data_IF_956117599497
#
_entry.id   IF_956117599497
#
_cell.length_a   1.000
_cell.length_b   1.000
_cell.length_c   1.000
_cell.angle_alpha   90.00
_cell.angle_beta   90.00
_cell.angle_gamma   90.00
#
_symmetry.space_group_name_H-M   'P 1'
#
loop_
_entity.id
_entity.type
_entity.pdbx_description
1 polymer ?
#
# COMPACT_ATOMS: atom_id res chain seq x y z
N UNK A 1 6.94 -7.63 -39.04
CA UNK A 1 7.27 -9.03 -38.36
C UNK A 1 6.07 -8.98 -37.24
N UNK A 2 5.21 -10.22 -37.75
CA UNK A 2 3.91 -10.00 -36.70
C UNK A 2 4.33 -10.12 -35.62
N UNK A 3 3.64 -9.45 -34.62
CA UNK A 3 3.21 -9.29 -33.37
C UNK A 3 2.96 -10.24 -33.10
N UNK A 4 3.41 -11.14 -31.86
CA UNK A 4 2.48 -12.38 -31.21
C UNK A 4 1.73 -12.06 -30.27
N UNK A 5 1.71 -10.94 -29.79
CA UNK A 5 0.44 -10.75 -28.71
C UNK A 5 0.59 -9.03 -28.26
N UNK A 6 -0.66 -8.85 -28.41
CA UNK A 6 -1.02 -7.30 -27.79
C UNK A 6 -1.35 -7.16 -26.74
N UNK A 7 -1.08 -5.77 -25.66
CA UNK A 7 -0.95 -5.56 -24.50
C UNK A 7 -2.12 -5.01 -24.31
N UNK A 8 -2.86 -5.17 -23.35
CA UNK A 8 -4.23 -4.35 -22.81
C UNK A 8 -3.86 -2.75 -22.75
N UNK A 9 -3.20 -2.31 -21.68
CA UNK A 9 -2.47 -1.04 -21.94
C UNK A 9 -0.54 -0.78 -22.08
N UNK A 10 -0.51 0.12 -23.00
CA UNK A 10 1.02 0.68 -23.72
C UNK A 10 1.62 1.42 -22.65
N UNK A 11 1.24 1.62 -21.18
CA UNK A 11 2.13 2.41 -20.47
C UNK A 11 0.95 1.91 -18.67
N UNK A 12 2.32 1.10 -17.98
CA UNK A 12 1.76 0.46 -17.05
C UNK A 12 2.14 1.36 -15.82
N UNK A 13 0.91 2.10 -15.17
CA UNK A 13 0.48 2.80 -13.96
C UNK A 13 1.11 1.80 -12.55
N UNK A 14 2.44 2.14 -11.83
CA UNK A 14 2.53 1.56 -10.85
C UNK A 14 2.33 2.63 -9.58
N UNK A 15 1.19 2.12 -8.41
CA UNK A 15 1.21 3.01 -7.48
C UNK A 15 2.25 2.73 -6.72
N UNK A 16 3.41 4.22 -6.58
CA UNK A 16 4.09 4.12 -5.79
C UNK A 16 4.33 4.21 -4.31
N UNK A 17 4.69 3.49 -3.25
CA UNK A 17 4.86 3.80 -2.13
C UNK A 17 6.70 3.46 -1.54
N UNK A 18 7.06 4.36 -0.71
CA UNK A 18 8.11 4.14 0.77
C UNK A 18 8.44 2.98 1.04
N UNK A 19 9.81 2.10 1.12
CA UNK A 19 9.62 0.75 1.56
C UNK A 19 8.33 -0.05 1.67
N UNK A 20 8.07 -0.10 0.53
CA UNK A 20 6.76 -0.92 0.41
C UNK A 20 7.08 -1.88 -1.11
N UNK A 21 6.51 -2.89 -0.98
CA UNK A 21 6.12 -3.77 -2.44
C UNK A 21 5.15 -3.09 -3.48
N UNK A 22 5.60 -2.77 -4.69
CA UNK A 22 4.51 -1.88 -5.01
C UNK A 22 3.79 -3.02 -6.80
N UNK A 23 2.99 -3.13 -6.55
CA UNK A 23 2.55 -4.24 -7.42
C UNK A 23 1.40 -3.35 -8.89
N UNK A 24 1.55 -3.93 -9.32
CA UNK A 24 0.97 -3.91 -11.09
C UNK A 24 0.48 -4.64 -11.94
N UNK A 25 -1.02 -4.74 -12.57
CA UNK A 25 -1.38 -5.96 -13.07
C UNK A 25 -1.22 -5.76 -14.46
N UNK A 26 -0.85 -6.36 -15.04
CA UNK A 26 -0.47 -6.34 -16.75
C UNK A 26 -1.30 -7.13 -17.54
N UNK A 27 -1.56 -7.10 -18.35
CA UNK A 27 -2.57 -8.22 -19.47
C UNK A 27 -2.20 -8.10 -20.75
N UNK A 28 -1.94 -9.41 -20.90
CA UNK A 28 -1.03 -9.61 -22.53
C UNK A 28 -2.26 -10.75 -23.24
N UNK A 29 -2.06 -10.39 -24.42
CA UNK A 29 -3.56 -11.28 -25.39
C UNK A 29 -2.55 -11.30 -26.20
N UNK A 30 -2.93 -13.17 -26.86
CA UNK A 30 -2.20 -13.23 -27.69
C UNK A 30 -3.34 -13.19 -29.06
N UNK A 31 -2.15 -13.15 -30.14
CA UNK A 31 -3.20 -13.12 -31.70
C UNK A 31 -3.06 -14.30 -32.35
N UNK A 32 -1.94 -15.30 -32.01
CA UNK A 32 -1.99 -16.39 -32.79
C UNK A 32 -2.67 -17.56 -32.07
N UNK A 33 -3.39 -17.87 -33.81
CA UNK A 33 -4.21 -18.69 -33.49
C UNK A 33 -4.18 -20.63 -32.95
N UNK A 34 -2.60 -20.83 -33.71
CA UNK A 34 -2.55 -22.37 -33.41
C UNK A 34 -1.62 -22.35 -32.44
N UNK A 35 -0.41 -21.77 -32.41
CA UNK A 35 0.08 -22.05 -31.35
C UNK A 35 0.90 -20.89 -29.53
N UNK A 36 0.78 -21.22 -28.87
CA UNK A 36 0.83 -20.62 -26.85
C UNK A 36 1.90 -19.98 -27.45
N UNK A 37 1.86 -18.59 -26.88
CA UNK A 37 3.00 -17.89 -27.17
C UNK A 37 3.29 -17.76 -25.39
N UNK A 38 4.78 -18.39 -25.52
CA UNK A 38 5.62 -17.77 -24.19
C UNK A 38 5.97 -16.63 -23.92
N UNK A 39 5.92 -15.97 -22.81
CA UNK A 39 6.69 -14.60 -22.63
C UNK A 39 7.16 -15.17 -21.17
N UNK A 40 8.42 -13.60 -21.26
CA UNK A 40 9.16 -13.69 -20.19
C UNK A 40 9.47 -12.10 -19.91
N UNK A 41 9.03 -11.59 -18.59
CA UNK A 41 9.09 -9.99 -18.31
C UNK A 41 10.74 -9.68 -18.14
N UNK A 42 10.91 -8.87 -17.95
CA UNK A 42 12.32 -8.23 -17.79
C UNK A 42 12.37 -6.62 -17.35
N UNK A 43 13.50 -5.88 -16.84
CA UNK A 43 13.64 -4.81 -16.66
C UNK A 43 14.68 -3.97 -17.59
N UNK A 44 14.85 -2.77 -17.91
CA UNK A 44 15.48 -2.20 -18.95
C UNK A 44 16.39 -1.03 -17.60
N UNK A 45 15.40 -0.96 -16.28
CA UNK A 45 15.92 -0.43 -15.71
C UNK A 45 17.21 -0.67 -14.95
N UNK A 46 18.30 0.45 -14.78
CA UNK A 46 19.41 -0.13 -13.73
C UNK A 46 19.31 -0.53 -12.62
N UNK A 47 18.65 -0.43 -12.12
CA UNK A 47 18.37 -0.71 -10.44
C UNK A 47 17.27 -2.37 -10.44
N UNK A 48 16.98 -2.84 -11.70
CA UNK A 48 16.86 -3.88 -11.25
C UNK A 48 15.92 -4.64 -10.30
N UNK A 49 14.42 -3.93 -10.09
CA UNK A 49 13.47 -3.84 -8.93
C UNK A 49 12.71 -4.97 -8.90
N UNK A 50 12.88 -5.87 -9.72
CA UNK A 50 11.53 -6.61 -10.48
C UNK A 50 11.94 -8.09 -9.39
N UNK A 51 11.04 -8.21 -8.57
CA UNK A 51 11.05 -9.00 -7.61
C UNK A 51 10.09 -10.56 -8.50
N UNK A 52 10.79 -11.81 -8.73
CA UNK A 52 10.60 -12.83 -9.13
C UNK A 52 9.91 -12.44 -10.88
N UNK A 53 11.04 -12.20 -11.58
CA UNK A 53 9.74 -11.80 -12.66
C UNK A 53 9.33 -12.54 -13.64
N UNK A 54 7.86 -11.95 -14.01
CA UNK A 54 7.09 -13.47 -14.03
C UNK A 54 7.27 -13.96 -15.46
N UNK A 55 6.93 -14.93 -16.09
CA UNK A 55 7.21 -15.91 -17.08
C UNK A 55 6.07 -16.77 -17.04
N UNK A 56 5.66 -16.69 -18.29
CA UNK A 56 4.55 -17.67 -18.78
C UNK A 56 4.09 -18.28 -19.74
N UNK A 57 2.65 -18.90 -20.23
CA UNK A 57 2.30 -19.24 -21.48
C UNK A 57 1.08 -18.26 -21.78
N UNK A 58 1.10 -18.46 -22.76
CA UNK A 58 -0.48 -18.05 -23.20
C UNK A 58 -1.33 -18.63 -23.83
N UNK A 59 -2.22 -18.91 -24.06
CA UNK A 59 -3.21 -20.24 -24.83
C UNK A 59 -3.13 -19.32 -26.57
N UNK A 60 -3.51 -20.15 -27.13
CA UNK A 60 -3.56 -19.13 -28.41
C UNK A 60 -4.82 -18.48 -28.79
N UNK A 61 -5.24 -17.11 -29.31
CA UNK A 61 -6.73 -16.30 -29.02
C UNK A 61 -6.73 -16.17 -27.48
N UNK A 62 -5.96 -16.08 -26.53
CA UNK A 62 -6.47 -16.27 -25.39
C UNK A 62 -5.48 -15.11 -24.40
N UNK A 63 -6.35 -14.47 -23.62
CA UNK A 63 -5.55 -13.30 -22.17
C UNK A 63 -4.79 -14.05 -21.33
N UNK A 64 -3.24 -13.92 -20.94
CA UNK A 64 -3.17 -14.39 -19.54
C UNK A 64 -2.76 -12.92 -18.97
N UNK A 65 -3.36 -12.80 -17.61
CA UNK A 65 -2.94 -11.85 -16.88
C UNK A 65 -1.89 -11.77 -15.43
N UNK A 66 -1.03 -11.47 -15.24
CA UNK A 66 0.51 -11.40 -14.31
C UNK A 66 0.81 -10.16 -13.62
N UNK A 67 0.63 -10.32 -11.99
CA UNK A 67 1.65 -9.25 -11.73
C UNK A 67 2.90 -8.92 -11.63
N UNK A 68 3.16 -7.46 -12.25
CA UNK A 68 4.72 -7.11 -11.89
C UNK A 68 4.67 -6.56 -10.67
N UNK A 69 6.45 -7.21 -10.01
CA UNK A 69 5.98 -6.47 -8.60
C UNK A 69 7.22 -6.12 -8.27
N UNK A 70 7.72 -4.57 -7.65
CA UNK A 70 8.69 -4.04 -7.82
C UNK A 70 9.55 -4.07 -6.22
N UNK A 71 10.15 -4.49 -6.21
CA UNK A 71 11.35 -4.51 -4.76
C UNK A 71 10.78 -3.48 -3.94
N UNK A 72 10.74 -3.12 -2.91
CA UNK A 72 10.74 -1.93 -1.49
C UNK A 72 11.74 -0.80 -1.95
N UNK A 73 11.53 0.42 -2.42
CA UNK A 73 12.20 1.42 -2.48
C UNK A 73 12.22 2.49 -1.52
N UNK A 74 13.65 2.69 -0.94
CA UNK A 74 13.76 3.85 -0.24
C UNK A 74 13.57 5.08 -0.69
N UNK A 75 13.68 5.67 -1.68
CA UNK A 75 13.67 6.50 -2.09
C UNK A 75 13.08 7.01 -3.72
N UNK A 76 12.16 8.07 -3.70
CA UNK A 76 11.83 8.61 -5.03
C UNK A 76 12.55 8.24 -5.95
N UNK A 77 12.20 7.96 -7.41
CA UNK A 77 12.48 7.52 -8.44
C UNK A 77 13.79 8.51 -9.11
N UNK A 78 14.68 8.92 -9.50
CA UNK A 78 15.62 9.69 -9.31
C UNK A 78 15.03 10.41 -10.39
N UNK A 79 14.32 9.79 -11.58
CA UNK A 79 13.51 10.06 -13.02
C UNK A 79 11.95 10.09 -12.72
N UNK A 80 11.61 10.60 -11.75
CA UNK A 80 9.83 10.15 -11.88
C UNK A 80 10.08 12.29 -11.81
N UNK A 81 8.50 12.37 -12.72
CA UNK A 81 7.64 11.26 -13.15
C UNK A 81 7.78 10.39 -13.93
N UNK A 82 8.95 10.78 -14.87
CA UNK A 82 9.48 9.89 -16.18
C UNK A 82 10.54 9.37 -16.29
N UNK A 83 10.72 8.59 -16.05
CA UNK A 83 11.59 8.11 -16.43
C UNK A 83 11.95 7.45 -18.05
N UNK A 84 12.69 8.36 -19.04
CA UNK A 84 12.39 7.74 -20.70
C UNK A 84 13.13 6.14 -20.77
N UNK A 85 14.02 5.60 -19.68
CA UNK A 85 14.71 4.52 -19.38
C UNK A 85 13.57 3.85 -18.67
N UNK A 86 12.99 3.73 -18.40
CA UNK A 86 12.41 2.55 -17.24
C UNK A 86 11.66 2.13 -18.00
N UNK A 87 11.54 0.79 -18.49
CA UNK A 87 11.04 0.28 -19.22
C UNK A 87 10.91 -1.30 -18.83
N UNK A 88 9.39 -2.05 -18.89
CA UNK A 88 9.32 -3.20 -18.54
C UNK A 88 9.56 -3.72 -20.38
N UNK A 89 10.78 -4.81 -20.34
CA UNK A 89 10.83 -5.46 -21.72
C UNK A 89 9.91 -7.08 -21.48
N UNK A 90 8.62 -7.35 -22.32
CA UNK A 90 8.55 -8.39 -22.59
C UNK A 90 8.94 -9.14 -23.83
N UNK A 91 9.55 -10.86 -23.23
CA UNK A 91 10.47 -11.17 -24.38
C UNK A 91 9.18 -12.02 -24.83
N UNK A 92 8.87 -12.22 -25.72
CA UNK A 92 7.91 -13.23 -26.66
C UNK A 92 8.09 -14.29 -27.30
N UNK A 93 7.98 -15.17 -27.18
CA UNK A 93 8.52 -16.09 -28.45
C UNK A 93 7.30 -17.24 -28.40
N UNK A 94 6.97 -17.77 -30.01
CA UNK A 94 6.23 -18.94 -30.27
C UNK A 94 6.54 -20.03 -29.12
N UNK A 95 5.91 -20.85 -28.81
CA UNK A 95 6.09 -21.63 -28.15
C UNK A 95 5.57 -23.23 -28.98
N UNK A 96 6.92 -24.05 -29.14
CA UNK A 96 6.77 -25.56 -29.81
C UNK A 96 7.01 -26.42 -28.57
N UNK A 97 6.17 -27.25 -27.88
CA UNK A 97 6.64 -28.44 -27.44
C UNK A 97 7.59 -29.50 -28.10
N UNK A 98 8.89 -29.63 -27.75
CA UNK A 98 9.82 -30.53 -28.46
C UNK A 98 9.06 -31.94 -28.45
N UNK A 99 8.35 -32.38 -29.08
CA UNK A 99 7.61 -34.28 -29.63
C UNK A 99 9.01 -35.07 -29.90
N UNK A 100 9.66 -34.94 -28.69
CA UNK A 100 10.34 -37.07 -28.21
C UNK A 100 11.41 -36.43 -27.11
N UNK A 101 11.03 -37.15 -26.06
CA UNK A 101 12.15 -37.88 -25.05
C UNK A 101 12.21 -36.81 -24.24
N UNK A 102 11.39 -36.67 -22.70
CA UNK A 102 11.38 -36.32 -21.76
C UNK A 102 12.28 -34.79 -21.39
N UNK A 103 11.62 -34.64 -19.93
CA UNK A 103 11.01 -33.23 -19.69
C UNK A 103 11.15 -32.16 -20.46
N UNK A 104 9.16 -31.85 -20.59
CA UNK A 104 8.86 -30.63 -20.37
C UNK A 104 9.54 -29.47 -19.42
N UNK A 105 10.00 -28.11 -19.87
CA UNK A 105 11.01 -27.69 -18.95
C UNK A 105 10.40 -27.31 -17.72
N UNK A 106 10.96 -27.69 -16.52
CA UNK A 106 10.62 -27.03 -15.16
C UNK A 106 9.97 -25.77 -14.81
N UNK A 107 10.56 -24.95 -16.08
CA UNK A 107 10.58 -23.57 -15.63
C UNK A 107 10.50 -22.73 -17.40
N UNK A 108 9.35 -21.79 -18.00
CA UNK A 108 9.56 -21.18 -18.99
C UNK A 108 10.84 -20.44 -19.21
N UNK A 109 11.45 -20.01 -17.71
CA UNK A 109 12.62 -19.37 -18.20
C UNK A 109 13.89 -20.56 -18.23
N UNK A 110 14.18 -21.53 -17.82
CA UNK A 110 14.77 -22.34 -18.78
C UNK A 110 14.73 -23.22 -20.11
N UNK A 111 13.77 -22.89 -20.59
CA UNK A 111 12.89 -23.23 -21.99
C UNK A 111 14.00 -21.81 -22.62
N UNK A 112 13.60 -20.74 -22.49
CA UNK A 112 14.00 -19.85 -23.22
C UNK A 112 15.52 -19.18 -23.20
N UNK A 113 16.47 -20.21 -21.67
CA UNK A 113 17.49 -20.03 -21.31
C UNK A 113 18.20 -21.75 -22.80
N UNK A 114 17.70 -22.35 -22.52
CA UNK A 114 17.94 -23.82 -23.83
C UNK A 114 17.69 -23.35 -25.04
N UNK A 115 17.62 -22.84 -25.88
CA UNK A 115 17.62 -22.29 -26.94
C UNK A 115 17.98 -21.81 -27.86
N UNK A 116 18.60 -22.21 -29.10
CA UNK A 116 19.71 -22.01 -29.87
C UNK A 116 20.17 -20.49 -29.80
N UNK A 117 21.46 -19.96 -30.30
CA UNK A 117 21.96 -18.81 -30.58
C UNK A 117 21.34 -18.69 -32.14
N UNK A 118 20.49 -17.83 -31.82
CA UNK A 118 19.64 -17.15 -33.12
C UNK A 118 18.44 -17.32 -33.26
N UNK A 119 17.56 -17.61 -32.10
CA UNK A 119 16.19 -17.75 -31.47
C UNK A 119 15.88 -16.21 -31.76
N UNK A 120 14.83 -15.86 -32.70
CA UNK A 120 14.05 -14.78 -32.47
C UNK A 120 13.11 -14.59 -31.55
N UNK A 121 13.32 -13.71 -30.20
CA UNK A 121 12.45 -13.35 -29.72
C UNK A 121 11.95 -11.88 -30.30
N UNK A 122 10.10 -11.78 -30.26
CA UNK A 122 9.68 -10.66 -30.23
C UNK A 122 9.33 -9.15 -29.01
N UNK A 123 10.22 -8.54 -29.05
CA UNK A 123 10.39 -7.68 -27.58
C UNK A 123 9.38 -6.64 -27.57
N UNK A 124 8.73 -6.45 -26.82
CA UNK A 124 7.85 -5.47 -26.40
C UNK A 124 8.25 -4.54 -25.54
N UNK A 125 8.03 -3.41 -25.09
CA UNK A 125 8.58 -2.58 -24.38
C UNK A 125 7.12 -1.61 -23.93
N UNK A 126 6.72 -1.96 -22.69
CA UNK A 126 6.30 -1.02 -21.85
C UNK A 126 6.65 0.46 -21.16
N UNK A 127 6.30 0.88 -21.22
CA UNK A 127 6.31 2.01 -20.69
C UNK A 127 5.81 2.44 -19.09
N UNK A 128 6.65 2.41 -18.07
CA UNK A 128 6.43 2.86 -16.85
C UNK A 128 5.87 4.23 -16.21
N UNK A 129 5.12 4.11 -15.40
CA UNK A 129 4.64 5.44 -15.00
C UNK A 129 4.76 5.53 -13.61
N UNK A 130 4.98 6.20 -12.65
CA UNK A 130 5.02 5.99 -11.03
C UNK A 130 3.50 6.93 -10.71
N UNK A 131 2.94 6.62 -10.01
CA UNK A 131 1.16 7.49 -9.43
C UNK A 131 1.75 7.00 -7.87
N UNK A 132 0.60 7.89 -7.81
CA UNK A 132 0.19 7.69 -5.86
C UNK A 132 0.60 9.23 -5.06
N UNK A 133 -0.09 9.12 -3.94
CA UNK A 133 -0.12 10.40 -3.25
C UNK A 133 1.61 11.13 -2.70
N UNK A 134 2.24 9.70 -2.23
CA UNK A 134 3.72 9.90 -1.76
C UNK A 134 4.22 11.37 -3.00
N UNK A 135 4.20 10.18 -4.08
CA UNK A 135 4.98 11.05 -5.27
C UNK A 135 4.04 12.45 -5.48
N UNK A 136 3.41 12.66 -5.35
CA UNK A 136 1.92 14.17 -5.53
C UNK A 136 2.19 14.52 -4.60
N UNK A 137 2.37 14.44 -3.21
CA UNK A 137 2.96 15.45 -2.09
C UNK A 137 4.28 15.51 -2.21
N UNK A 138 5.64 15.02 -2.36
CA UNK A 138 6.37 15.54 -3.06
C UNK A 138 6.31 16.29 -4.09
N UNK A 139 5.32 16.42 -5.33
CA UNK A 139 5.91 17.07 -6.56
C UNK A 139 4.98 18.91 -6.12
N UNK A 140 3.94 18.55 -4.74
CA UNK A 140 3.55 19.59 -4.60
C UNK A 140 4.17 20.52 -3.63
N UNK A 141 5.07 19.71 -2.81
CA UNK A 141 6.19 20.52 -1.77
C UNK A 141 6.88 21.00 -3.00
N UNK A 142 8.02 20.36 -3.98
CA UNK A 142 8.61 21.24 -4.80
C UNK A 142 8.03 22.38 -5.78
N UNK A 143 6.40 22.55 -5.76
CA UNK A 143 5.85 23.46 -6.54
C UNK A 143 6.32 23.21 -8.33
N UNK A 144 6.27 21.71 -8.50
CA UNK A 144 6.33 21.75 -9.75
C UNK A 144 5.14 21.18 -10.32
N UNK A 145 4.54 22.54 -10.90
CA UNK A 145 3.14 22.23 -11.83
C UNK A 145 2.86 21.52 -12.62
N UNK A 146 3.77 21.08 -13.78
CA UNK A 146 3.99 20.25 -14.66
C UNK A 146 3.94 18.41 -14.21
N UNK A 147 4.77 18.57 -13.24
CA UNK A 147 4.64 16.86 -12.50
C UNK A 147 3.20 16.84 -12.16
N UNK A 148 2.84 17.37 -10.96
CA UNK A 148 1.49 17.32 -10.71
C UNK A 148 0.36 17.50 -11.79
N UNK A 149 0.41 17.81 -12.73
CA UNK A 149 -0.46 18.02 -13.93
C UNK A 149 -0.32 16.50 -14.41
N UNK A 150 0.90 15.97 -14.46
CA UNK A 150 0.68 14.90 -15.65
C UNK A 150 0.38 13.65 -14.47
N UNK A 151 1.04 13.86 -12.93
CA UNK A 151 -0.25 12.32 -12.05
C UNK A 151 -1.20 12.63 -12.36
N UNK A 152 -2.03 13.69 -12.04
CA UNK A 152 -3.46 13.76 -12.27
C UNK A 152 -4.24 13.59 -13.41
N UNK A 153 -3.07 13.54 -14.38
CA UNK A 153 -3.65 13.22 -15.67
C UNK A 153 -4.09 11.36 -15.94
N UNK A 154 -2.92 11.07 -15.45
CA UNK A 154 -2.93 9.63 -15.28
C UNK A 154 -3.31 8.85 -14.29
N UNK A 155 -3.40 8.98 -12.49
CA UNK A 155 -4.39 9.22 -12.20
C UNK A 155 -5.41 9.97 -11.14
N UNK A 156 -6.42 10.54 -11.77
CA UNK A 156 -7.34 11.45 -11.19
C UNK A 156 -7.96 10.95 -9.41
N UNK A 157 -7.81 9.54 -10.00
CA UNK A 157 -8.12 8.55 -8.52
C UNK A 157 -7.45 9.49 -7.03
N UNK A 158 -6.37 9.50 -7.33
CA UNK A 158 -5.39 9.45 -5.94
C UNK A 158 -6.13 10.71 -5.48
N UNK A 159 -6.56 11.74 -5.52
CA UNK A 159 -6.94 12.40 -4.61
C UNK A 159 -8.78 12.19 -4.43
N UNK A 160 -9.19 11.46 -5.11
CA UNK A 160 -10.83 10.91 -4.69
C UNK A 160 -10.39 9.71 -3.54
N UNK A 161 -9.10 9.38 -3.24
CA UNK A 161 -8.41 7.82 -2.76
C UNK A 161 -8.03 9.02 -1.34
N UNK A 162 -7.33 10.21 -1.59
CA UNK A 162 -6.85 10.77 -0.06
C UNK A 162 -8.16 10.58 0.86
N UNK A 163 -7.55 10.83 2.49
CA UNK A 163 -8.13 11.11 3.43
C UNK A 163 -8.20 12.40 3.50
N UNK A 164 -9.80 12.90 4.56
CA UNK A 164 -9.69 14.36 4.60
C UNK A 164 -8.25 15.39 4.88
N UNK A 165 -7.68 14.90 6.19
CA UNK A 165 -6.25 14.85 7.37
C UNK A 165 -5.52 14.77 5.60
N UNK A 166 -5.13 13.83 4.83
CA UNK A 166 -3.95 14.13 3.61
C UNK A 166 -4.26 15.33 2.85
N UNK A 167 -5.82 15.61 2.34
CA UNK A 167 -6.39 16.42 1.40
C UNK A 167 -6.10 17.55 1.75
N UNK A 168 -6.39 18.02 3.20
CA UNK A 168 -6.25 19.09 3.59
C UNK A 168 -4.65 19.47 4.05
N UNK A 169 -3.85 18.12 4.51
CA UNK A 169 -2.47 18.44 4.56
C UNK A 169 -1.56 18.70 3.09
N UNK A 170 -2.43 18.33 2.02
CA UNK A 170 -1.65 18.68 0.79
C UNK A 170 -2.02 20.17 0.46
N UNK A 171 -3.28 20.65 0.63
CA UNK A 171 -3.73 21.71 0.81
C UNK A 171 -2.53 22.82 1.12
N UNK A 172 -2.14 22.58 2.39
CA UNK A 172 -1.54 23.92 3.37
C UNK A 172 -0.13 23.47 2.95
N UNK A 173 0.08 22.63 2.36
CA UNK A 173 1.46 22.77 1.56
C UNK A 173 1.65 23.19 -0.11
N UNK A 174 0.68 22.77 -0.13
CA UNK A 174 0.29 23.98 -1.73
C UNK A 174 0.26 25.32 -0.94
N UNK A 175 -0.51 25.81 0.06
CA UNK A 175 -0.77 27.24 0.02
C UNK A 175 0.43 27.90 0.81
N UNK A 176 1.83 26.84 1.31
CA UNK A 176 2.79 27.31 1.50
C UNK A 176 4.02 27.71 0.36
N UNK A 177 3.68 27.36 -1.11
CA UNK A 177 4.40 27.86 -1.68
C UNK A 177 4.92 29.31 -2.21
N UNK A 178 5.86 29.54 -2.49
CA UNK A 178 5.85 30.87 -3.45
C UNK A 178 4.89 31.32 -4.30
N UNK A 179 4.29 30.46 -5.20
CA UNK A 179 3.28 30.57 -5.76
C UNK A 179 2.13 29.78 -5.82
N UNK A 180 1.02 29.65 -4.79
CA UNK A 180 -0.05 28.76 -4.56
C UNK A 180 -1.01 28.61 -5.50
N UNK A 181 -1.36 29.65 -6.09
CA UNK A 181 -2.09 30.18 -6.98
C UNK A 181 -2.92 29.30 -7.94
N UNK A 182 -1.67 28.88 -8.66
CA UNK A 182 -2.08 28.27 -9.60
C UNK A 182 -1.96 26.33 -9.31
N UNK A 183 -1.11 26.27 -8.16
CA UNK A 183 -0.56 24.63 -7.70
C UNK A 183 -2.04 24.36 -7.11
N UNK A 184 -2.72 25.24 -6.22
CA UNK A 184 -4.75 25.40 -5.62
C UNK A 184 -5.23 24.87 -6.48
N UNK A 185 -5.25 25.81 -7.33
CA UNK A 185 -6.44 25.77 -8.37
C UNK A 185 -6.21 24.36 -9.33
N UNK A 186 -5.01 23.97 -9.81
CA UNK A 186 -4.85 22.47 -10.32
C UNK A 186 -5.71 21.47 -8.87
N UNK A 187 -5.16 21.64 -8.08
CA UNK A 187 -5.50 20.18 -7.29
C UNK A 187 -7.06 20.68 -6.49
N UNK A 188 -7.82 21.89 -6.82
CA UNK A 188 -9.35 21.58 -6.59
C UNK A 188 -10.02 21.41 -7.95
N UNK A 189 -9.52 22.19 -9.27
CA UNK A 189 -9.89 21.45 -10.29
C UNK A 189 -9.79 20.19 -10.60
N UNK A 190 -8.73 19.27 -10.08
CA UNK A 190 -8.85 17.99 -10.05
C UNK A 190 -9.31 17.12 -9.30
N UNK A 191 -10.24 17.66 -8.51
CA UNK A 191 -11.10 17.13 -7.76
C UNK A 191 -10.79 16.64 -5.98
N UNK A 192 -9.37 17.40 -5.46
CA UNK A 192 -9.26 17.80 -4.33
C UNK A 192 -10.48 18.21 -2.84
N UNK A 193 -10.97 16.94 -2.42
CA UNK A 193 -11.69 17.74 -1.79
C UNK A 193 -11.70 17.94 -0.35
N UNK A 194 -11.89 19.37 0.37
CA UNK A 194 -12.08 19.12 1.37
C UNK A 194 -13.24 19.35 2.39
N UNK A 195 -13.37 19.07 3.15
CA UNK A 195 -14.38 19.52 3.72
C UNK A 195 -14.63 20.68 4.54
N UNK A 196 -15.31 20.99 3.70
CA UNK A 196 -15.54 22.97 4.69
C UNK A 196 -16.02 22.75 5.65
N UNK A 197 -15.61 22.30 6.71
CA UNK A 197 -16.19 22.66 8.79
C UNK A 197 -16.20 24.48 8.11
N UNK A 198 -17.79 25.03 7.64
CA UNK A 198 -18.55 26.16 7.37
C UNK A 198 -19.93 26.22 8.00
N UNK A 199 -20.39 25.97 8.98
CA UNK A 199 -21.66 26.33 8.92
C UNK A 199 -22.52 26.81 8.02
N UNK A 200 -23.66 26.40 7.14
CA UNK A 200 -24.37 27.23 6.44
C UNK A 200 -25.68 27.83 7.37
N UNK A 201 -25.42 29.11 7.88
CA UNK A 201 -26.47 29.57 8.68
C UNK A 201 -27.02 30.29 7.45
N UNK A 202 -28.42 29.33 7.44
CA UNK A 202 -29.46 29.94 6.69
C UNK A 202 -29.78 31.20 6.51
N UNK A 203 -29.17 32.48 6.00
CA UNK A 203 -29.94 33.85 6.48
C UNK A 203 -31.28 33.93 5.50
N UNK A 204 -32.46 33.95 6.59
CA UNK A 204 -33.96 34.06 6.08
C UNK A 204 -34.57 34.48 7.20
N UNK A 205 -34.99 35.78 7.36
CA UNK A 205 -35.80 37.07 8.64
C UNK A 205 -36.74 36.39 9.26
N UNK A 206 -37.06 36.08 10.62
CA UNK A 206 -37.26 37.85 10.48
C UNK A 206 -37.64 38.41 12.48
N UNK A 207 -37.30 39.65 12.44
CA UNK A 207 -38.04 40.36 13.90
C UNK A 207 -37.68 39.81 15.22
N UNK A 208 -37.40 40.75 16.10
CA UNK A 208 -37.89 41.25 17.40
C UNK A 208 -36.95 41.46 18.48
N UNK A 209 -35.90 42.39 18.42
CA UNK A 209 -36.33 43.14 19.97
C UNK A 209 -36.14 42.19 20.69
N UNK A 210 -34.83 41.98 21.79
CA UNK A 210 -35.05 42.86 23.36
C UNK A 210 -33.63 43.08 23.59
N UNK A 211 -33.12 44.26 24.36
CA UNK A 211 -32.09 45.25 25.01
C UNK A 211 -32.42 44.16 26.14
N UNK A 212 -30.99 44.01 26.56
CA UNK A 212 -30.31 43.65 28.21
C UNK A 212 -29.24 43.82 28.24
N UNK A 213 -28.57 44.92 29.48
CA UNK A 213 -27.30 44.76 29.44
C UNK A 213 -26.05 44.03 30.13
N UNK A 214 -24.83 44.51 29.94
CA UNK A 214 -23.44 44.12 30.64
C UNK A 214 -23.48 43.16 31.54
N UNK A 215 -22.20 42.83 30.93
CA UNK A 215 -20.98 42.70 31.60
C UNK A 215 -19.81 42.35 31.36
N UNK A 216 -18.78 43.02 31.84
CA UNK A 216 -17.26 42.77 30.97
C UNK A 216 -16.55 42.24 32.69
N UNK A 217 -16.63 40.69 32.27
CA UNK A 217 -15.42 40.48 34.05
C UNK A 217 -14.69 39.22 32.79
N UNK A 218 -13.55 38.99 33.25
CA UNK A 218 -12.01 38.68 32.76
C UNK A 218 -12.26 37.11 32.32
N UNK A 219 -11.58 36.90 31.71
CA UNK A 219 -10.04 35.43 31.36
C UNK A 219 -10.98 34.23 32.48
N UNK A 220 -10.89 33.47 31.93
CA UNK A 220 -10.07 32.30 32.85
C UNK A 220 -10.66 30.95 31.63
N UNK A 221 -9.73 29.96 31.73
CA UNK A 221 -9.74 28.04 31.18
C UNK A 221 -10.49 28.36 29.75
N UNK A 222 -9.77 28.60 29.10
CA UNK A 222 -9.01 27.99 27.20
C UNK A 222 -9.23 26.50 28.08
N UNK A 223 -9.82 25.35 28.64
CA UNK A 223 -9.88 23.67 28.36
C UNK A 223 -9.09 23.88 26.70
N UNK A 224 -8.13 22.96 26.81
CA UNK A 224 -7.22 22.66 25.44
C UNK A 224 -8.36 21.44 25.10
N UNK A 225 -8.88 21.59 24.13
CA UNK A 225 -9.44 20.50 23.61
C UNK A 225 -8.99 20.30 22.32
N UNK A 226 -7.91 19.01 22.82
CA UNK A 226 -6.93 18.33 21.84
C UNK A 226 -8.07 17.51 21.16
N UNK A 227 -8.74 17.61 20.01
CA UNK A 227 -9.59 16.49 19.31
C UNK A 227 -9.14 15.24 19.62
N UNK A 228 -9.75 14.35 20.38
CA UNK A 228 -9.72 13.06 20.29
C UNK A 228 -9.65 12.19 19.87
N UNK A 229 -9.44 12.53 18.35
CA UNK A 229 -8.97 11.94 16.93
C UNK A 229 -7.84 12.46 16.56
N UNK A 230 -7.39 13.48 16.60
CA UNK A 230 -6.09 14.12 15.86
C UNK A 230 -4.96 13.37 16.83
N UNK A 231 -4.93 12.90 18.17
CA UNK A 231 -4.10 12.46 18.81
C UNK A 231 -4.36 11.33 18.74
N UNK A 232 -5.75 10.60 18.66
CA UNK A 232 -5.18 9.35 17.80
C UNK A 232 -4.53 8.52 16.70
N UNK A 233 -5.13 10.04 15.62
CA UNK A 233 -4.01 9.39 14.25
C UNK A 233 -2.21 9.90 14.52
N UNK A 234 -2.32 10.67 15.57
CA UNK A 234 -0.66 10.88 15.75
C UNK A 234 -0.11 9.82 16.49
N UNK A 235 -0.58 8.81 17.54
CA UNK A 235 -0.24 7.51 18.27
C UNK A 235 -0.18 6.94 16.78
N UNK A 236 -0.85 6.58 16.06
CA UNK A 236 -0.90 5.32 14.78
C UNK A 236 -0.26 5.71 14.06
N UNK A 237 0.42 6.60 13.60
CA UNK A 237 1.14 7.41 12.85
C UNK A 237 3.00 7.13 13.53
N UNK A 238 2.79 7.08 14.98
CA UNK A 238 4.36 7.41 15.22
C UNK A 238 4.03 5.65 15.71
N UNK A 239 3.33 4.98 15.95
CA UNK A 239 3.63 3.46 15.97
C UNK A 239 3.55 2.29 14.67
N UNK A 240 3.09 3.84 13.78
CA UNK A 240 3.49 2.89 12.34
C UNK A 240 5.36 3.14 11.90
N UNK A 241 5.58 3.94 12.15
CA UNK A 241 7.07 4.62 12.16
C UNK A 241 8.07 4.44 13.04
N UNK A 242 7.55 3.74 14.05
CA UNK A 242 8.21 3.26 15.03
C UNK A 242 9.13 4.56 15.86
N UNK A 243 8.33 4.99 16.28
CA UNK A 243 8.85 6.46 17.10
C UNK A 243 8.16 6.01 18.65
N UNK A 244 9.38 5.36 19.37
CA UNK A 244 9.08 5.30 20.71
C UNK A 244 8.98 6.58 21.66
N UNK A 245 10.00 7.61 20.75
CA UNK A 245 10.45 8.69 21.46
C UNK A 245 9.18 9.70 21.24
N UNK A 246 8.35 9.64 20.99
CA UNK A 246 7.41 10.59 20.22
C UNK A 246 6.03 9.73 20.57
N UNK A 247 5.79 8.37 20.69
CA UNK A 247 4.90 7.83 21.05
C UNK A 247 4.86 7.86 22.93
N UNK A 248 5.36 7.82 23.37
CA UNK A 248 6.08 7.86 25.16
C UNK A 248 5.32 9.28 25.34
N UNK A 249 5.77 10.59 24.28
CA UNK A 249 5.39 11.39 24.46
C UNK A 249 3.99 11.85 24.49
N UNK A 250 3.29 11.32 23.56
CA UNK A 250 1.91 11.28 23.24
C UNK A 250 0.78 10.38 24.07
N UNK A 251 1.48 9.80 25.02
CA UNK A 251 1.04 8.79 25.21
C UNK A 251 0.93 9.65 26.81
N UNK A 252 1.94 10.11 27.53
CA UNK A 252 2.25 10.95 28.52
C UNK A 252 0.98 12.23 28.51
N UNK A 253 0.77 12.85 27.34
CA UNK A 253 -0.09 13.92 27.23
C UNK A 253 -1.17 13.56 27.21
N UNK A 254 -2.12 12.80 27.13
CA UNK A 254 -3.48 12.41 27.02
C UNK A 254 -3.99 10.82 27.74
N UNK A 255 -4.57 10.63 28.56
CA UNK A 255 -4.48 9.57 29.49
C UNK A 255 -5.06 8.67 29.24
N UNK A 256 -5.16 8.03 27.90
CA UNK A 256 -5.82 6.64 27.21
C UNK A 256 -5.83 6.32 26.37
N UNK A 257 -5.32 4.98 26.22
CA UNK A 257 -5.16 4.16 25.20
C UNK A 257 -5.58 4.52 23.99
N UNK A 258 -5.15 4.91 23.18
CA UNK A 258 -6.30 5.54 22.10
C UNK A 258 -7.08 4.36 20.79
N UNK A 259 -8.12 4.55 21.07
CA UNK A 259 -8.97 3.19 20.42
C UNK A 259 -9.29 3.52 18.81
N UNK A 260 -8.02 4.46 18.35
CA UNK A 260 -8.24 5.30 16.61
C UNK A 260 -8.01 4.00 16.16
N UNK A 261 -9.41 3.59 15.00
CA UNK A 261 -9.38 3.03 14.08
C UNK A 261 -8.82 3.89 12.80
N UNK A 262 -7.85 3.43 11.67
CA UNK A 262 -8.01 3.87 10.75
C UNK A 262 -9.14 3.41 9.76
N UNK A 263 -8.94 3.72 8.39
CA UNK A 263 -10.12 3.50 7.89
C UNK A 263 -10.17 2.06 7.34
N UNK A 264 -9.17 1.05 7.70
CA UNK A 264 -9.13 -0.30 7.43
C UNK A 264 -9.41 -1.08 8.59
N UNK A 265 -9.90 -0.41 9.76
CA UNK A 265 -9.38 -0.78 10.91
C UNK A 265 -8.46 -1.08 11.97
N UNK A 266 -7.60 -0.98 11.62
CA UNK A 266 -6.51 -0.71 11.77
C UNK A 266 -5.78 0.11 13.24
N UNK A 267 -5.60 -0.74 13.90
CA UNK A 267 -4.78 0.33 15.40
C UNK A 267 -3.62 0.33 15.50
N UNK A 268 -2.53 1.74 16.34
CA UNK A 268 -1.40 1.71 16.36
C UNK A 268 -0.91 0.19 16.84
N UNK A 269 -1.54 -0.70 17.76
CA UNK A 269 -0.83 -2.15 17.94
C UNK A 269 -0.69 -2.90 16.49
N UNK A 270 -2.35 -2.85 15.17
CA UNK A 270 -1.83 -3.64 14.39
C UNK A 270 -0.83 -2.65 13.33
N UNK A 271 -0.40 -1.44 13.47
CA UNK A 271 0.63 -0.93 12.31
C UNK A 271 1.89 -1.38 13.19
N UNK A 272 2.36 -1.14 14.05
CA UNK A 272 3.64 -1.45 14.65
C UNK A 272 3.70 -3.36 14.71
N UNK A 273 2.49 -3.96 14.33
CA UNK A 273 3.03 -5.01 14.41
C UNK A 273 3.34 -5.69 13.18
N UNK A 274 2.76 -5.38 11.94
CA UNK A 274 3.30 -4.98 10.75
C UNK A 274 4.31 -4.63 10.35
N UNK A 275 5.08 -3.58 11.04
CA UNK A 275 5.86 -3.36 10.87
C UNK A 275 7.13 -3.55 11.43
N UNK A 276 7.10 -4.60 12.22
CA UNK A 276 8.03 -5.13 12.99
C UNK A 276 8.62 -4.51 14.33
N UNK A 277 8.25 -3.27 14.98
CA UNK A 277 8.13 -2.84 15.68
C UNK A 277 8.08 -3.05 17.16
N UNK A 278 9.27 -4.08 17.54
CA UNK A 278 8.74 -4.56 18.64
C UNK A 278 8.81 -3.75 20.36
N UNK A 279 9.68 -2.58 19.99
CA UNK A 279 9.85 -1.94 21.37
C UNK A 279 7.84 -0.54 21.16
N UNK A 280 7.89 -0.86 20.45
CA UNK A 280 6.67 0.15 20.41
C UNK A 280 5.37 -1.30 20.23
N UNK A 281 5.30 -2.10 19.80
CA UNK A 281 4.49 -2.98 20.50
C UNK A 281 4.76 -3.35 21.64
N UNK A 282 5.23 -3.74 22.24
CA UNK A 282 6.08 -3.80 24.11
C UNK A 282 5.16 -2.53 24.64
N UNK A 283 5.38 -1.19 24.38
CA UNK A 283 5.11 0.35 24.99
C UNK A 283 3.42 -0.23 24.63
N UNK A 284 2.42 -0.04 23.88
CA UNK A 284 1.56 -0.05 23.07
C UNK A 284 1.00 -0.70 24.49
N UNK A 285 1.22 -2.68 24.54
CA UNK A 285 0.76 -3.54 25.08
C UNK A 285 1.39 -3.27 26.70
N UNK A 286 1.94 -2.56 26.97
CA UNK A 286 2.23 -2.54 28.34
C UNK A 286 1.26 -0.81 29.06
N UNK A 287 0.72 -0.30 28.04
CA UNK A 287 -0.24 0.63 28.01
C UNK A 287 -1.64 0.08 28.03
N UNK A 288 -1.97 -1.07 28.07
CA UNK A 288 -3.22 -1.90 28.43
C UNK A 288 -4.16 -1.94 26.83
N UNK A 289 -3.55 -1.55 25.79
CA UNK A 289 -3.92 -1.75 24.41
C UNK A 289 -4.76 -3.12 24.05
N UNK A 290 -5.86 -3.18 23.88
CA UNK A 290 -6.31 -4.10 23.48
C UNK A 290 -5.79 -5.32 22.60
N UNK A 291 -5.02 -6.42 22.81
CA UNK A 291 -4.20 -7.37 22.10
C UNK A 291 -4.85 -8.37 20.92
N UNK A 292 -6.79 -8.54 21.08
CA UNK A 292 -7.72 -8.95 20.36
C UNK A 292 -8.12 -8.17 19.58
N UNK A 293 -7.71 -6.39 19.57
CA UNK A 293 -8.56 -6.04 18.57
C UNK A 293 -8.60 -6.46 17.08
N UNK A 294 -9.62 -6.44 16.10
CA UNK A 294 -9.68 -7.03 14.70
C UNK A 294 -9.94 -5.74 14.21
N UNK A 295 -9.04 -5.74 12.29
CA UNK A 295 -9.18 -5.06 11.56
C UNK A 295 -10.31 -5.44 10.87
N UNK A 296 -11.13 -4.44 9.85
CA UNK A 296 -11.94 -4.87 8.80
C UNK A 296 -12.16 -6.57 8.04
N UNK A 297 -10.95 -7.01 8.32
CA UNK A 297 -10.85 -8.76 8.04
C UNK A 297 -10.80 -9.15 8.47
N UNK A 298 -11.15 -8.79 10.19
CA UNK A 298 -10.82 -9.94 11.36
C UNK A 298 -8.98 -10.30 12.23
N UNK A 299 -8.65 -9.68 11.00
CA UNK A 299 -6.85 -10.17 11.66
C UNK A 299 -6.74 -9.16 13.46
N UNK A 300 -6.49 -9.95 13.98
CA UNK A 300 -5.49 -9.37 15.03
C UNK A 300 -4.45 -8.85 15.15
N UNK A 301 -3.61 -8.16 15.89
CA UNK A 301 -2.26 -7.75 15.92
C UNK A 301 -1.38 -8.94 15.86
N UNK A 302 -1.67 -10.24 16.23
CA UNK A 302 -0.62 -11.19 15.90
C UNK A 302 -0.69 -11.63 14.33
N UNK A 303 -1.72 -11.71 13.70
CA UNK A 303 -1.94 -11.68 12.48
C UNK A 303 -0.78 -10.93 11.45
N UNK A 304 -1.14 -9.65 12.06
CA UNK A 304 -0.49 -8.76 11.35
C UNK A 304 1.35 -8.85 11.54
N UNK A 305 1.99 -8.55 12.74
CA UNK A 305 3.23 -9.45 12.95
C UNK A 305 3.48 -10.39 12.16
N UNK A 306 3.07 -11.41 11.91
CA UNK A 306 2.96 -12.74 11.01
C UNK A 306 3.15 -12.05 9.58
N UNK A 307 2.32 -11.64 8.87
CA UNK A 307 2.51 -11.18 7.66
C UNK A 307 3.34 -10.17 7.33
N UNK A 308 3.89 -9.28 8.62
CA UNK A 308 5.31 -8.51 8.62
C UNK A 308 6.78 -9.33 8.37
N UNK A 309 6.46 -10.60 8.88
CA UNK A 309 7.04 -11.88 8.64
C UNK A 309 8.55 -11.31 9.86
N UNK A 310 8.55 -10.24 10.95
CA UNK A 310 9.27 -10.09 12.12
C UNK A 310 9.49 -11.02 13.30
N UNK A 311 9.80 -12.15 13.45
CA UNK A 311 9.55 -12.96 14.66
C UNK A 311 9.63 -12.57 15.78
N UNK A 312 10.31 -11.19 16.18
CA UNK A 312 10.62 -11.40 17.55
C UNK A 312 9.56 -10.24 18.09
N UNK A 313 8.86 -9.65 17.03
CA UNK A 313 7.19 -9.03 17.41
C UNK A 313 6.43 -9.80 17.96
N UNK A 314 6.47 -11.06 16.72
CA UNK A 314 5.51 -12.21 17.01
C UNK A 314 5.61 -12.83 18.49
N UNK A 315 7.02 -13.26 18.79
CA UNK A 315 7.36 -13.32 20.23
C UNK A 315 6.65 -12.41 21.10
N UNK A 316 6.94 -11.15 21.39
CA UNK A 316 6.37 -10.26 21.91
C UNK A 316 4.63 -10.49 22.20
N UNK A 317 4.40 -10.13 21.18
CA UNK A 317 2.92 -10.55 20.94
C UNK A 317 2.22 -11.42 21.82
N UNK A 318 2.62 -12.40 21.75
CA UNK A 318 2.57 -14.24 22.28
C UNK A 318 2.92 -13.97 23.88
N UNK A 319 4.00 -13.67 24.08
CA UNK A 319 4.41 -13.70 25.27
C UNK A 319 3.67 -12.50 26.19
N UNK A 320 2.90 -11.96 25.64
CA UNK A 320 2.05 -10.49 26.13
C UNK A 320 0.76 -11.26 26.30
N UNK A 321 0.62 -12.40 25.81
CA UNK A 321 -0.64 -13.65 26.27
C UNK A 321 -1.71 -12.94 24.55
N UNK A 322 -1.40 -12.50 23.63
CA UNK A 322 -2.19 -12.33 22.42
C UNK A 322 -2.68 -14.54 21.99
N UNK A 323 -3.88 -14.20 21.80
CA UNK A 323 -4.11 -15.59 21.37
C UNK A 323 -3.84 -16.12 19.77
N UNK A 324 -2.70 -16.93 20.20
CA UNK A 324 -1.82 -17.78 19.22
C UNK A 324 -2.66 -18.84 18.46
N UNK A 325 -3.98 -18.77 18.35
CA UNK A 325 -4.73 -19.30 17.50
C UNK A 325 -6.07 -18.52 17.14
N UNK A 326 -5.81 -17.50 17.57
CA UNK A 326 -6.99 -16.39 16.59
C UNK A 326 -7.64 -16.49 15.25
N UNK A 327 -8.41 -16.23 14.74
CA UNK A 327 -9.19 -16.84 13.27
C UNK A 327 -9.09 -15.14 12.98
N UNK A 328 -8.99 -15.42 12.02
CA UNK A 328 -9.63 -13.86 11.24
C UNK A 328 -10.69 -14.24 10.29
N UNK A 329 -11.28 -13.42 9.57
CA UNK A 329 -13.01 -13.64 8.94
C UNK A 329 -12.74 -14.68 7.71
N UNK A 330 -11.41 -15.53 7.43
CA UNK A 330 -11.54 -16.36 6.35
C UNK A 330 -11.17 -17.40 7.06
N UNK A 331 -11.05 -17.85 8.85
CA UNK A 331 -10.60 -19.01 9.71
C UNK A 331 -9.03 -19.27 9.33
N UNK A 332 -8.37 -17.90 8.66
CA UNK A 332 -7.08 -18.16 8.94
C UNK A 332 -6.26 -17.93 10.04
N UNK A 333 -4.93 -18.97 10.81
CA UNK A 333 -4.57 -18.78 12.15
C UNK A 333 -3.10 -18.04 11.75
N UNK A 334 -2.66 -17.45 12.61
CA UNK A 334 -1.24 -16.83 12.76
C UNK A 334 -0.43 -17.91 12.00
N UNK A 335 -0.29 -19.25 12.43
CA UNK A 335 0.72 -20.49 11.88
C UNK A 335 -0.03 -20.57 10.48
N UNK A 336 -1.41 -20.53 10.18
CA UNK A 336 -1.80 -21.05 8.93
C UNK A 336 -1.22 -19.25 7.55
N UNK A 337 -0.90 -18.50 8.16
CA UNK A 337 -0.78 -17.12 7.48
C UNK A 337 1.11 -17.59 6.96
N UNK A 338 1.71 -18.00 8.31
CA UNK A 338 3.19 -17.86 8.60
C UNK A 338 3.30 -19.23 7.46
N UNK A 339 3.01 -20.20 7.25
CA UNK A 339 3.06 -21.60 6.37
C UNK A 339 3.03 -20.81 4.83
N UNK A 340 1.73 -20.32 4.71
CA UNK A 340 1.02 -19.30 3.22
C UNK A 340 2.31 -18.18 2.75
N UNK A 341 3.04 -17.66 3.83
CA UNK A 341 4.04 -17.03 3.24
C UNK A 341 5.46 -17.42 3.37
N UNK A 342 5.98 -19.20 3.82
CA UNK A 342 6.96 -19.67 4.01
C UNK A 342 7.74 -18.91 4.72
N UNK A 343 7.38 -18.43 5.87
CA UNK A 343 7.96 -18.27 7.13
C UNK A 343 8.18 -19.00 7.86
N UNK A 344 9.26 -20.09 8.04
CA UNK A 344 9.69 -21.55 8.90
C UNK A 344 10.03 -21.61 10.09
N UNK A 345 10.69 -20.17 10.51
CA UNK A 345 11.00 -19.51 11.52
C UNK A 345 10.49 -19.45 12.45
N UNK A 346 8.70 -18.58 12.22
CA UNK A 346 7.68 -18.22 12.93
C UNK A 346 7.22 -18.83 12.61
N UNK A 347 6.81 -20.35 11.72
CA UNK A 347 6.36 -21.53 11.89
C UNK A 347 6.52 -21.93 13.27
N UNK A 348 8.01 -22.09 13.90
CA UNK A 348 8.53 -22.97 14.56
C UNK A 348 8.10 -22.61 15.76
N UNK A 349 8.41 -21.02 15.72
CA UNK A 349 8.23 -20.80 16.88
C UNK A 349 6.75 -20.69 17.41
N UNK A 350 5.96 -20.30 16.76
CA UNK A 350 4.04 -20.72 17.05
C UNK A 350 3.98 -21.90 17.15
N UNK A 351 4.37 -23.12 16.87
CA UNK A 351 4.31 -24.22 17.15
C UNK A 351 4.82 -24.66 18.47
N UNK A 352 6.37 -24.32 18.66
CA UNK A 352 6.88 -24.29 20.10
C UNK A 352 5.87 -23.58 21.38
N UNK A 353 5.05 -22.79 20.60
CA UNK A 353 4.57 -22.03 22.10
C UNK A 353 2.85 -22.21 21.58
N UNK A 354 2.88 -23.62 21.22
CA UNK A 354 1.51 -24.46 21.39
C UNK A 354 0.30 -23.72 20.48
N UNK A 355 0.56 -23.38 19.19
CA UNK A 355 0.06 -22.95 18.28
C UNK A 355 -0.52 -24.25 17.61
N UNK A 356 -2.09 -24.70 17.09
CA UNK A 356 -2.67 -25.81 16.81
C UNK A 356 -2.29 -25.71 15.44
N UNK A 357 -1.77 -27.18 14.79
CA UNK A 357 -1.36 -27.06 13.22
C UNK A 357 -2.67 -27.20 12.14
N UNK A 358 -4.01 -27.07 12.80
CA UNK A 358 -5.10 -26.85 11.82
C UNK A 358 -6.53 -26.32 12.44
N UNK A 359 -6.62 -24.97 11.30
CA UNK A 359 -8.03 -24.70 11.01
C UNK A 359 -8.24 -24.28 9.69
N UNK A 360 -8.68 -25.21 8.32
CA UNK A 360 -8.75 -25.20 7.10
C UNK A 360 -10.14 -23.87 7.53
N UNK A 361 -9.33 -22.85 6.47
CA UNK A 361 -10.71 -21.92 6.38
C UNK A 361 -11.96 -23.00 6.12
N UNK A 362 -12.84 -22.42 6.86
CA UNK A 362 -14.28 -22.63 6.26
C UNK A 362 -14.57 -22.20 5.09
N UNK A 363 -14.95 -23.19 3.77
CA UNK A 363 -14.91 -22.87 2.46
C UNK A 363 -16.38 -22.72 2.64
N UNK A 364 -17.21 -22.40 2.27
CA UNK A 364 -18.76 -22.45 2.19
C UNK A 364 -18.37 -21.75 1.21
N UNK A 365 -19.58 -23.25 0.78
CA UNK A 365 -19.50 -24.11 -0.73
C UNK A 365 -20.79 -22.88 -1.62
#
# INVERSE_FOLDING_TARGET
MERLVEVSEPEVRIEFALNCKCRTTVTLRSVCSNLPVAFKVQTSSPNKFLVNPPSGLIAPLSSATFQVILKPQSQIPRAYPRSPSDRFLIKTAEFVSNSSGSTRPDSINSWFASRPKGFSTLDIKLKVAFVGPVLLREAVSRGDLDTVRNLLKRQRSVLADLTPSEAESLLRVATELADPEDMVHLLLEAGLRIQEAVGSDNVNGSDDVHVVDGNIGPDETHKDVVNDEEQGEAVFEAARRGDVRQLETLMKRGGGVVSYRDQYGLTALHAAAFKGHKDVVLMLSEAGTELECQDEEGHVPLHMAVEGGNIETVRVLVDKGANINAMNKRGATPLYMARVWGYDDICELLSSMGALPSSLPIVSS
#
